data_IF_381299170445
#
_entry.id   IF_381299170445
#
_cell.length_a   1.000
_cell.length_b   1.000
_cell.length_c   1.000
_cell.angle_alpha   90.00
_cell.angle_beta   90.00
_cell.angle_gamma   90.00
#
_symmetry.space_group_name_H-M   'P 1'
#
loop_
_entity.id
_entity.type
_entity.pdbx_description
1 polymer ?
#
# COMPACT_ATOMS: atom_id res chain seq x y z
N UNK A 1 1.16 -2.13 48.34
CA UNK A 1 0.53 -1.66 47.56
C UNK A 1 0.84 -2.63 46.07
N UNK A 2 0.72 -3.53 45.59
CA UNK A 2 1.00 -4.02 44.50
C UNK A 2 1.00 -3.87 43.04
N UNK A 3 1.69 -3.11 42.84
CA UNK A 3 1.47 -2.75 41.17
C UNK A 3 1.55 -4.01 40.65
N UNK A 4 0.51 -4.53 39.94
CA UNK A 4 0.53 -5.52 38.99
C UNK A 4 0.60 -5.09 37.81
N UNK A 5 1.75 -4.71 37.08
CA UNK A 5 2.09 -4.32 35.53
C UNK A 5 1.95 -5.89 35.34
N UNK A 6 0.56 -5.84 34.81
CA UNK A 6 0.08 -6.60 33.55
C UNK A 6 1.07 -6.37 32.40
N UNK A 7 1.62 -7.41 31.58
CA UNK A 7 2.13 -7.65 30.52
C UNK A 7 1.21 -7.15 29.09
N UNK A 8 0.98 -6.29 29.03
CA UNK A 8 0.45 -5.79 27.67
C UNK A 8 0.31 -6.84 26.17
N UNK A 9 -0.79 -7.90 26.55
CA UNK A 9 -0.40 -8.45 25.46
C UNK A 9 -0.63 -8.13 23.89
N UNK A 10 0.71 -8.00 23.36
CA UNK A 10 0.13 -6.90 22.06
C UNK A 10 -0.36 -8.17 21.23
N UNK A 11 -1.82 -7.66 20.86
CA UNK A 11 -2.15 -8.46 20.14
C UNK A 11 -1.50 -8.86 18.40
N UNK A 12 -1.21 -9.94 18.44
CA UNK A 12 -0.31 -10.34 17.15
C UNK A 12 -0.88 -9.83 15.78
N UNK A 13 -2.11 -9.65 15.85
CA UNK A 13 -2.84 -8.88 14.78
C UNK A 13 -2.91 -8.13 14.71
N UNK A 14 -2.63 -7.12 15.73
CA UNK A 14 -3.13 -5.67 15.73
C UNK A 14 -2.96 -4.66 14.56
N UNK A 15 -1.30 -5.16 13.71
CA UNK A 15 -0.82 -4.47 12.88
C UNK A 15 -1.59 -4.09 11.56
N UNK A 16 -2.25 -5.10 11.43
CA UNK A 16 -3.19 -5.77 10.27
C UNK A 16 -4.99 -4.79 9.91
N UNK A 17 -5.01 -5.20 11.21
CA UNK A 17 -6.59 -4.07 11.72
C UNK A 17 -6.40 -2.86 11.80
N UNK A 18 -5.42 -2.28 12.05
CA UNK A 18 -5.17 -0.80 11.48
C UNK A 18 -5.15 0.07 10.35
N UNK A 19 -4.81 -0.80 8.66
CA UNK A 19 -4.98 -0.58 7.56
C UNK A 19 -5.86 -0.23 6.77
N UNK A 20 -6.28 1.38 6.72
CA UNK A 20 -7.92 1.80 6.64
C UNK A 20 -8.22 1.36 4.71
N UNK A 21 -9.04 1.09 4.16
CA UNK A 21 -9.24 1.13 2.91
C UNK A 21 -9.63 2.73 2.32
N UNK A 22 -8.82 3.02 1.56
CA UNK A 22 -8.47 4.44 1.51
C UNK A 22 -9.51 4.68 0.05
N UNK A 23 -10.37 5.32 -0.47
CA UNK A 23 -10.66 6.25 -1.69
C UNK A 23 -9.72 6.84 -2.83
N UNK A 24 -9.86 6.05 -4.09
CA UNK A 24 -9.33 7.05 -5.19
C UNK A 24 -9.07 8.61 -5.34
N UNK A 25 -10.16 9.34 -4.56
CA UNK A 25 -9.91 10.67 -4.46
C UNK A 25 -9.24 10.95 -3.05
N UNK A 26 -9.55 9.90 -1.99
CA UNK A 26 -8.77 10.60 -1.07
C UNK A 26 -6.87 9.88 -0.84
N UNK A 27 -6.19 9.40 -1.61
CA UNK A 27 -5.17 9.26 -2.05
C UNK A 27 -4.48 9.91 -1.99
N UNK A 28 -4.19 10.97 -3.09
CA UNK A 28 -3.74 12.21 -2.66
C UNK A 28 -3.48 13.15 -1.52
N UNK A 29 -4.44 13.41 -1.08
CA UNK A 29 -4.31 13.54 0.27
C UNK A 29 -3.63 13.09 1.74
N UNK A 30 -3.19 11.96 1.44
CA UNK A 30 -2.20 11.10 1.67
C UNK A 30 -1.06 10.79 1.46
N UNK A 31 -1.00 10.52 0.30
CA UNK A 31 0.31 10.43 -0.49
C UNK A 31 0.28 11.40 -1.78
N UNK A 32 0.72 12.82 -1.69
CA UNK A 32 0.75 13.56 -2.34
C UNK A 32 1.19 13.43 -3.52
N UNK A 33 2.03 12.28 -4.00
CA UNK A 33 2.99 12.23 -4.77
C UNK A 33 2.28 10.89 -5.92
N UNK A 34 1.20 10.62 -5.27
CA UNK A 34 0.17 9.42 -6.19
C UNK A 34 -0.77 10.01 -6.95
N UNK A 35 -0.55 10.61 -8.50
CA UNK A 35 -1.69 11.16 -8.63
C UNK A 35 -2.56 10.15 -9.60
N UNK A 36 -3.83 10.50 -10.30
CA UNK A 36 -4.78 9.40 -10.43
C UNK A 36 -4.56 8.60 -11.75
N UNK A 37 -3.08 9.36 -12.87
CA UNK A 37 -2.94 8.46 -13.74
C UNK A 37 -1.67 7.46 -13.06
N UNK A 38 -1.10 7.69 -11.89
CA UNK A 38 -0.37 6.57 -11.41
C UNK A 38 -1.16 5.66 -11.08
N UNK A 39 -2.15 6.14 -9.70
CA UNK A 39 -3.67 5.11 -10.04
C UNK A 39 -3.89 4.21 -11.00
N UNK A 40 -4.35 4.88 -12.21
CA UNK A 40 -4.85 3.80 -13.44
C UNK A 40 -3.52 3.46 -13.45
N UNK A 41 -2.39 3.46 -13.52
CA UNK A 41 -1.34 2.72 -14.30
C UNK A 41 -1.07 1.48 -13.54
N UNK A 42 -1.16 1.82 -12.27
CA UNK A 42 -0.97 0.72 -11.23
C UNK A 42 -2.15 -0.56 -11.63
N UNK A 43 -3.46 0.16 -11.60
CA UNK A 43 -4.24 -0.76 -11.69
C UNK A 43 -4.65 -2.14 -13.60
N UNK A 44 -3.82 -0.80 -14.10
CA UNK A 44 -3.60 -1.40 -15.32
C UNK A 44 -2.61 -2.85 -15.41
N UNK A 45 -1.38 -3.01 -14.40
CA UNK A 45 -0.29 -3.40 -14.66
C UNK A 45 -1.10 -5.09 -14.11
N UNK A 46 -1.04 -6.20 -15.40
CA UNK A 46 -1.21 -7.79 -14.26
C UNK A 46 -0.40 -7.58 -13.62
N UNK A 47 -0.08 -7.96 -12.38
CA UNK A 47 0.40 -8.70 -11.34
C UNK A 47 0.82 -9.83 -11.79
N UNK A 48 2.34 -9.85 -11.76
CA UNK A 48 2.56 -11.51 -11.55
C UNK A 48 2.90 -12.13 -10.54
N UNK A 49 2.59 -11.66 -9.21
CA UNK A 49 2.03 -11.93 -7.66
C UNK A 49 0.71 -12.13 -7.95
N UNK A 50 0.20 -13.32 -7.60
CA UNK A 50 -1.27 -13.50 -6.83
C UNK A 50 -2.39 -12.66 -6.47
N UNK A 51 -2.17 -11.33 -5.84
CA UNK A 51 -2.79 -10.12 -5.15
C UNK A 51 -2.77 -8.92 -5.70
N UNK A 52 -4.15 -8.66 -5.79
CA UNK A 52 -4.46 -7.19 -6.27
C UNK A 52 -4.05 -6.18 -5.23
N UNK A 53 -3.05 -5.18 -5.77
CA UNK A 53 -2.90 -4.32 -4.94
C UNK A 53 -4.05 -2.96 -4.67
N UNK A 54 -5.15 -3.25 -5.69
CA UNK A 54 -6.31 -2.76 -5.48
C UNK A 54 -7.53 -4.32 -4.78
N UNK A 55 -8.66 -3.32 -3.78
CA UNK A 55 -9.99 -3.96 -4.12
C UNK A 55 -10.84 -3.17 -5.15
N UNK A 56 -12.10 -4.07 -5.49
CA UNK A 56 -13.25 -4.06 -5.60
C UNK A 56 -14.41 -4.35 -5.09
N UNK A 57 -15.11 -3.26 -4.27
CA UNK A 57 -15.92 -3.15 -3.00
C UNK A 57 -17.36 -2.70 -4.44
N UNK A 58 -18.42 -3.70 -4.60
CA UNK A 58 -19.38 -2.84 -4.82
C UNK A 58 -19.74 -1.72 -6.36
N UNK A 59 -18.75 -2.64 -6.56
CA UNK A 59 -18.27 -1.32 -8.16
C UNK A 59 -17.22 -0.24 -7.67
N UNK A 60 -16.93 0.05 -6.19
CA UNK A 60 -15.75 1.10 -5.80
C UNK A 60 -14.48 0.41 -5.75
N UNK A 61 -13.84 0.97 -6.22
CA UNK A 61 -12.36 0.98 -6.01
C UNK A 61 -11.68 1.20 -4.95
N UNK A 62 -11.20 0.56 -4.47
CA UNK A 62 -10.30 0.54 -2.80
C UNK A 62 -8.95 0.73 -2.67
N UNK A 63 -8.10 1.36 -1.86
CA UNK A 63 -6.73 0.76 -1.93
C UNK A 63 -6.43 0.40 -0.79
N UNK A 64 -5.60 -0.05 -0.29
CA UNK A 64 -5.08 -0.59 1.56
C UNK A 64 -3.65 0.47 1.18
N UNK A 65 -3.64 1.01 2.33
CA UNK A 65 -2.46 2.14 2.84
C UNK A 65 -1.13 0.95 2.35
N UNK A 66 -0.61 0.18 2.56
CA UNK A 66 0.27 -0.94 2.73
C UNK A 66 0.97 -0.52 1.33
N UNK A 67 -0.36 -1.30 0.45
CA UNK A 67 -0.36 -1.88 -0.61
C UNK A 67 -0.01 -0.45 -1.69
N UNK A 68 -0.20 0.57 -1.21
CA UNK A 68 -0.01 1.45 -1.56
C UNK A 68 1.49 1.87 -1.42
N UNK A 69 1.72 1.57 -0.26
CA UNK A 69 3.51 2.01 0.04
C UNK A 69 4.71 1.09 -0.54
N UNK A 70 4.05 -0.04 -0.60
CA UNK A 70 4.75 -1.37 -1.06
C UNK A 70 4.48 -0.33 -2.60
N UNK A 71 4.03 -0.58 -3.16
CA UNK A 71 4.02 -0.17 -4.96
C UNK A 71 4.81 1.22 -5.17
N UNK A 72 4.71 2.17 -4.31
CA UNK A 72 5.58 3.35 -4.16
C UNK A 72 7.03 3.11 -4.14
N UNK A 73 7.47 2.24 -3.51
CA UNK A 73 8.60 1.83 -3.13
C UNK A 73 9.57 1.59 -4.49
N UNK A 74 8.13 0.50 -5.03
CA UNK A 74 9.22 -0.95 -5.78
C UNK A 74 8.91 0.59 -7.16
N UNK A 75 8.40 1.19 -7.28
CA UNK A 75 8.39 2.40 -8.68
C UNK A 75 10.06 2.77 -8.91
N UNK A 76 10.09 3.35 -7.42
CA UNK A 76 11.31 3.69 -6.98
C UNK A 76 12.45 2.96 -7.14
N UNK A 77 12.66 1.51 -7.18
CA UNK A 77 13.78 0.53 -7.25
C UNK A 77 13.48 0.06 -8.76
N UNK A 78 12.72 0.47 -9.12
CA UNK A 78 12.50 -0.23 -10.40
C UNK A 78 13.05 1.26 -11.65
N UNK A 79 13.14 2.30 -10.94
CA UNK A 79 13.77 3.22 -11.81
C UNK A 79 15.40 3.23 -11.86
N UNK A 80 15.81 2.80 -10.80
CA UNK A 80 17.40 2.87 -10.67
C UNK A 80 18.06 1.78 -11.39
N UNK A 81 17.47 0.49 -11.73
CA UNK A 81 18.16 -0.44 -12.12
C UNK A 81 18.21 -0.56 -13.64
N UNK A 82 17.78 0.47 -14.12
CA UNK A 82 17.28 1.24 -15.78
C UNK A 82 18.73 1.60 -16.73
N UNK A 83 19.80 1.98 -15.56
CA UNK A 83 20.74 2.49 -16.11
C UNK A 83 22.15 1.95 -15.41
N UNK A 84 22.26 0.59 -16.61
CA UNK A 84 23.41 -0.36 -16.37
C UNK A 84 23.54 -1.29 -17.41
N UNK A 85 23.28 -1.35 -18.86
CA UNK A 85 23.29 -2.44 -19.65
C UNK A 85 23.27 -1.73 -20.84
N UNK A 86 24.25 -1.02 -21.46
CA UNK A 86 24.89 -0.68 -22.88
C UNK A 86 26.48 -0.52 -22.90
N UNK A 87 27.09 -2.06 -22.97
CA UNK A 87 28.40 -2.32 -22.96
C UNK A 87 28.57 -2.55 -24.36
#
# INVERSE_FOLDING_TARGET
MSNSTEPRLTDPLQPYLDDPFILPADVQKIIPNLTPRALANMRSRREADDQPRFYRVLGRVLYRRSDLFDWLEEQTHTSSRGQGEAA
#
